data_IF_294292081360
#
_entry.id   IF_294292081360
#
_cell.length_a   1.000
_cell.length_b   1.000
_cell.length_c   1.000
_cell.angle_alpha   90.00
_cell.angle_beta   90.00
_cell.angle_gamma   90.00
#
_symmetry.space_group_name_H-M   'P 1'
#
loop_
_entity.id
_entity.type
_entity.pdbx_description
1 polymer ?
#
# COMPACT_ATOMS: atom_id res chain seq x y z
N UNK A 1 -18.51 19.50 84.26
CA UNK A 1 -18.59 18.49 84.23
C UNK A 1 -20.00 18.39 83.87
N UNK A 2 -20.17 17.69 82.38
CA UNK A 2 -20.85 16.43 81.89
C UNK A 2 -20.58 16.01 80.42
N UNK A 3 -20.78 14.39 80.90
CA UNK A 3 -20.41 13.58 80.17
C UNK A 3 -21.56 13.22 79.34
N UNK A 4 -20.17 12.81 77.53
CA UNK A 4 -20.87 11.95 76.95
C UNK A 4 -22.05 11.66 76.09
N UNK A 5 -22.24 11.82 75.27
CA UNK A 5 -23.25 10.50 74.23
C UNK A 5 -22.99 11.11 72.95
N UNK A 6 -22.59 10.02 72.41
CA UNK A 6 -22.24 9.73 71.09
C UNK A 6 -23.69 8.97 70.94
N UNK A 7 -24.47 9.70 69.79
CA UNK A 7 -25.86 9.71 69.42
C UNK A 7 -24.90 8.57 67.82
N UNK A 8 -25.31 7.57 67.38
CA UNK A 8 -25.06 6.93 66.44
C UNK A 8 -25.70 7.59 65.34
N UNK A 9 -25.28 7.31 63.84
CA UNK A 9 -26.04 6.77 62.97
C UNK A 9 -26.90 6.63 62.93
N UNK A 10 -27.58 7.07 62.20
CA UNK A 10 -29.21 6.66 61.68
C UNK A 10 -29.49 7.26 59.91
N UNK A 11 -28.67 6.78 58.80
CA UNK A 11 -28.86 6.89 57.61
C UNK A 11 -29.86 6.27 57.38
N UNK A 12 -31.02 7.60 56.83
CA UNK A 12 -32.17 7.18 56.17
C UNK A 12 -32.39 7.64 55.42
N UNK A 13 -31.39 7.37 54.40
CA UNK A 13 -31.46 7.27 52.94
C UNK A 13 -32.08 6.07 52.53
N UNK A 14 -33.47 5.92 53.47
CA UNK A 14 -34.76 5.56 52.07
C UNK A 14 -34.69 5.61 50.73
N UNK A 15 -33.43 4.72 49.85
CA UNK A 15 -33.94 4.75 48.58
C UNK A 15 -35.16 3.77 48.08
N UNK A 16 -36.40 4.52 48.13
CA UNK A 16 -37.75 3.77 48.11
C UNK A 16 -38.05 3.57 46.37
N UNK A 17 -36.44 2.84 45.80
CA UNK A 17 -36.38 1.98 44.87
C UNK A 17 -37.59 0.59 45.07
N UNK A 18 -39.06 0.90 45.47
CA UNK A 18 -39.69 -0.17 46.37
C UNK A 18 -39.32 -1.57 44.87
N UNK A 19 -39.10 -2.58 45.42
CA UNK A 19 -38.95 -3.80 44.61
C UNK A 19 -40.37 -4.37 44.36
N UNK A 20 -41.32 -3.69 43.80
CA UNK A 20 -42.23 -4.40 42.86
C UNK A 20 -42.20 -4.27 41.69
N UNK A 21 -41.20 -4.71 40.99
CA UNK A 21 -41.24 -5.24 39.78
C UNK A 21 -41.73 -6.52 40.25
N UNK A 22 -42.76 -7.27 39.65
CA UNK A 22 -43.52 -8.27 39.74
C UNK A 22 -42.05 -9.24 39.28
N UNK A 23 -41.69 -10.68 39.52
CA UNK A 23 -40.42 -11.53 39.62
C UNK A 23 -40.97 -11.90 37.95
N UNK A 24 -42.39 -11.59 37.37
CA UNK A 24 -42.88 -11.94 36.36
C UNK A 24 -42.98 -10.79 35.06
N UNK A 25 -42.81 -9.35 35.61
CA UNK A 25 -42.24 -8.35 34.29
C UNK A 25 -41.11 -8.42 34.55
N UNK A 26 -39.55 -8.56 35.11
CA UNK A 26 -38.32 -8.72 35.08
C UNK A 26 -37.77 -9.82 34.21
N UNK A 27 -38.63 -11.11 34.23
CA UNK A 27 -38.66 -12.43 33.57
C UNK A 27 -39.33 -11.98 32.14
N UNK A 28 -40.43 -11.26 31.72
CA UNK A 28 -40.29 -10.49 30.77
C UNK A 28 -39.69 -9.15 29.98
N UNK A 29 -38.95 -9.04 30.71
CA UNK A 29 -38.24 -7.57 30.58
C UNK A 29 -36.78 -8.16 29.71
N UNK A 30 -36.49 -9.28 30.49
CA UNK A 30 -35.53 -10.54 30.32
C UNK A 30 -35.85 -11.12 28.69
N UNK A 31 -36.85 -11.41 28.67
CA UNK A 31 -37.12 -12.15 27.56
C UNK A 31 -37.53 -11.09 26.04
N UNK A 32 -37.79 -9.72 26.59
CA UNK A 32 -37.94 -8.72 25.43
C UNK A 32 -36.52 -8.06 24.80
N UNK A 33 -35.74 -7.99 26.38
CA UNK A 33 -34.13 -7.56 25.64
C UNK A 33 -33.19 -8.91 25.05
N UNK A 34 -33.88 -10.21 25.12
CA UNK A 34 -33.18 -11.37 24.38
C UNK A 34 -33.66 -11.51 23.00
N UNK A 35 -34.72 -11.06 22.58
CA UNK A 35 -34.95 -11.28 21.69
C UNK A 35 -34.95 -9.63 20.43
N UNK A 36 -35.12 -8.72 21.45
CA UNK A 36 -34.10 -7.33 21.22
C UNK A 36 -32.73 -7.53 20.17
N UNK A 37 -31.68 -8.55 21.20
CA UNK A 37 -30.25 -8.54 21.36
C UNK A 37 -30.69 -9.46 20.01
N UNK A 38 -31.65 -10.65 19.31
CA UNK A 38 -31.33 -11.53 19.00
C UNK A 38 -31.66 -10.69 17.14
N UNK A 39 -32.44 -10.22 17.34
CA UNK A 39 -32.89 -9.43 16.21
C UNK A 39 -31.72 -8.38 15.57
N UNK A 40 -30.88 -7.91 16.72
CA UNK A 40 -29.90 -6.47 16.19
C UNK A 40 -28.55 -7.52 16.07
N UNK A 41 -28.21 -8.90 16.47
CA UNK A 41 -27.44 -9.98 16.18
C UNK A 41 -27.59 -10.71 15.25
N UNK A 42 -28.53 -10.88 14.42
CA UNK A 42 -28.77 -11.07 13.10
C UNK A 42 -28.61 -10.18 11.91
N UNK A 43 -29.10 -8.85 12.30
CA UNK A 43 -28.84 -7.81 11.25
C UNK A 43 -27.57 -7.54 11.26
N UNK A 44 -26.95 -7.36 12.07
CA UNK A 44 -25.27 -6.92 12.58
C UNK A 44 -24.40 -7.91 11.49
N UNK A 45 -24.74 -9.62 12.05
CA UNK A 45 -24.17 -10.35 11.54
C UNK A 45 -24.15 -10.35 10.13
N UNK A 46 -25.64 -10.43 9.12
CA UNK A 46 -25.58 -10.26 8.26
C UNK A 46 -24.90 -8.98 7.21
N UNK A 47 -24.98 -7.83 7.79
CA UNK A 47 -23.91 -6.40 7.84
C UNK A 47 -22.08 -6.86 7.34
N UNK A 48 -22.30 -7.55 8.73
CA UNK A 48 -20.55 -7.62 8.77
C UNK A 48 -19.72 -9.12 7.62
N UNK A 49 -21.23 -9.73 7.85
CA UNK A 49 -20.52 -11.05 6.81
C UNK A 49 -20.89 -9.96 4.90
N UNK A 50 -21.49 -9.17 5.21
CA UNK A 50 -21.61 -8.74 3.72
C UNK A 50 -20.02 -7.89 3.83
N UNK A 51 -19.67 -7.16 4.61
CA UNK A 51 -18.48 -6.47 4.46
C UNK A 51 -17.36 -6.90 4.63
N UNK A 52 -17.12 -8.08 5.18
CA UNK A 52 -16.23 -8.78 5.09
C UNK A 52 -16.01 -9.39 3.59
N UNK A 53 -17.09 -9.92 3.14
CA UNK A 53 -17.36 -10.75 1.95
C UNK A 53 -16.79 -9.98 0.72
N UNK A 54 -17.37 -8.85 0.68
CA UNK A 54 -17.10 -7.43 -0.40
C UNK A 54 -15.20 -7.01 -0.05
N UNK A 55 -14.42 -6.62 1.65
CA UNK A 55 -12.94 -6.44 1.47
C UNK A 55 -12.47 -7.75 0.81
N UNK A 56 -12.86 -9.14 1.30
CA UNK A 56 -12.02 -10.48 0.41
C UNK A 56 -11.97 -10.22 -0.51
N UNK A 57 -13.25 -10.26 -1.11
CA UNK A 57 -13.45 -10.25 -2.84
C UNK A 57 -12.65 -8.66 -3.40
N UNK A 58 -12.27 -7.89 -2.91
CA UNK A 58 -11.58 -6.77 -2.81
C UNK A 58 -10.07 -6.78 -3.33
N UNK A 59 -9.65 -7.40 -1.83
CA UNK A 59 -7.91 -8.18 -1.33
C UNK A 59 -7.99 -8.91 -2.52
N UNK A 60 -8.87 -10.22 -3.08
CA UNK A 60 -7.98 -10.88 -4.13
C UNK A 60 -7.81 -10.72 -5.50
N UNK A 61 -8.88 -9.74 -6.10
CA UNK A 61 -8.88 -8.64 -6.82
C UNK A 61 -7.50 -7.45 -6.57
N UNK A 62 -7.40 -6.66 -5.53
CA UNK A 62 -6.34 -6.42 -5.63
C UNK A 62 -4.73 -7.11 -5.85
N UNK A 63 -4.65 -8.29 -5.19
CA UNK A 63 -3.49 -9.08 -5.23
C UNK A 63 -3.10 -9.90 -6.32
N UNK A 64 -4.48 -9.97 -7.39
CA UNK A 64 -4.20 -10.20 -8.52
C UNK A 64 -3.50 -9.23 -9.57
N UNK A 65 -3.95 -8.41 -9.32
CA UNK A 65 -3.97 -6.64 -9.97
C UNK A 65 -2.05 -6.41 -9.43
N UNK A 66 -1.69 -6.62 -8.02
CA UNK A 66 -0.61 -5.78 -7.94
C UNK A 66 0.53 -7.11 -8.54
N UNK A 67 0.60 -8.17 -8.50
CA UNK A 67 1.33 -9.42 -9.29
C UNK A 67 1.57 -9.05 -10.61
N UNK A 68 0.26 -9.05 -11.35
CA UNK A 68 0.68 -8.63 -12.64
C UNK A 68 1.22 -7.22 -12.60
N UNK A 69 0.84 -6.24 -12.28
CA UNK A 69 1.28 -4.80 -12.36
C UNK A 69 2.35 -4.22 -12.11
N UNK A 70 3.13 -5.07 -10.75
CA UNK A 70 3.96 -4.89 -10.05
C UNK A 70 5.35 -5.35 -11.02
N UNK A 71 5.06 -6.43 -11.74
CA UNK A 71 6.15 -7.33 -12.57
C UNK A 71 6.36 -6.46 -13.60
N UNK A 72 5.39 -6.07 -14.42
CA UNK A 72 5.35 -4.94 -15.76
C UNK A 72 6.11 -4.13 -15.66
N UNK A 73 5.40 -3.19 -14.08
CA UNK A 73 6.00 -1.89 -13.61
C UNK A 73 7.11 -2.07 -13.34
N UNK A 74 7.90 -3.30 -13.05
CA UNK A 74 9.04 -2.85 -12.45
C UNK A 74 10.10 -3.23 -13.72
N UNK A 75 9.85 -3.78 -14.53
CA UNK A 75 10.20 -3.92 -15.59
C UNK A 75 10.51 -2.39 -16.62
N UNK A 76 9.76 -1.94 -16.53
CA UNK A 76 9.59 -0.60 -17.24
C UNK A 76 10.87 0.46 -16.02
N UNK A 77 10.79 0.34 -15.07
CA UNK A 77 11.13 1.28 -13.76
C UNK A 77 12.59 1.36 -13.92
N UNK A 78 13.22 -0.40 -14.12
CA UNK A 78 14.65 -0.53 -14.02
C UNK A 78 14.98 0.05 -15.66
N UNK A 79 14.50 -0.35 -16.42
CA UNK A 79 14.93 0.31 -17.98
C UNK A 79 15.40 2.08 -18.17
N UNK A 80 14.19 2.64 -17.58
CA UNK A 80 14.03 3.91 -17.45
C UNK A 80 14.98 4.65 -16.55
N UNK A 81 15.30 4.01 -15.09
CA UNK A 81 16.44 4.07 -14.61
C UNK A 81 17.99 3.96 -15.33
N UNK A 82 17.65 2.84 -16.07
CA UNK A 82 19.06 2.29 -16.67
C UNK A 82 19.12 3.74 -18.29
N UNK A 83 18.38 3.80 -18.61
CA UNK A 83 18.75 5.09 -19.28
C UNK A 83 18.94 6.27 -19.01
N UNK A 84 18.48 6.89 -17.31
CA UNK A 84 18.71 7.91 -16.85
C UNK A 84 19.90 8.12 -16.35
N UNK A 85 20.94 6.84 -15.58
CA UNK A 85 21.94 6.78 -15.51
C UNK A 85 22.70 6.93 -16.34
N UNK A 86 22.50 6.23 -17.67
CA UNK A 86 23.26 6.27 -18.85
C UNK A 86 23.15 7.79 -19.11
N UNK A 87 22.23 8.71 -19.40
CA UNK A 87 22.42 10.32 -19.48
C UNK A 87 23.04 11.00 -18.78
N UNK A 88 23.38 10.60 -17.29
CA UNK A 88 24.25 11.33 -16.12
C UNK A 88 25.88 10.88 -16.48
N UNK A 89 25.98 9.58 -16.42
CA UNK A 89 27.26 9.04 -16.56
C UNK A 89 27.91 9.32 -18.30
N UNK A 90 27.40 9.88 -18.99
CA UNK A 90 28.10 10.03 -20.87
C UNK A 90 26.91 10.97 -20.93
N UNK A 91 27.31 12.18 -20.67
CA UNK A 91 26.90 13.49 -21.37
C UNK A 91 27.70 14.21 -22.55
N UNK A 92 28.35 13.54 -22.86
CA UNK A 92 29.21 14.03 -24.23
C UNK A 92 29.30 12.86 -25.13
N UNK A 93 28.64 11.59 -24.85
CA UNK A 93 28.25 10.67 -26.28
C UNK A 93 27.33 10.85 -27.14
N UNK A 94 28.34 10.86 -28.13
CA UNK A 94 27.12 10.73 -29.53
C UNK A 94 25.47 10.53 -29.48
N UNK A 95 25.33 9.56 -28.40
CA UNK A 95 24.35 8.85 -28.24
C UNK A 95 23.47 9.85 -27.16
N UNK A 96 23.45 11.00 -26.39
CA UNK A 96 23.13 11.41 -25.68
C UNK A 96 22.05 12.18 -26.18
N UNK A 97 21.65 12.78 -27.08
CA UNK A 97 20.23 12.93 -27.58
C UNK A 97 19.48 11.59 -27.99
N UNK A 98 19.54 10.87 -28.53
CA UNK A 98 18.98 9.55 -29.08
C UNK A 98 18.52 9.04 -27.44
N UNK A 99 19.54 8.58 -26.68
CA UNK A 99 18.82 8.39 -25.64
C UNK A 99 17.52 9.50 -24.62
N UNK A 100 17.80 10.38 -25.07
CA UNK A 100 16.99 11.80 -24.38
C UNK A 100 15.85 11.20 -25.08
N UNK A 101 15.66 11.41 -26.39
CA UNK A 101 14.48 11.29 -27.49
C UNK A 101 13.96 10.22 -26.79
N UNK A 102 14.41 8.96 -26.92
CA UNK A 102 13.99 7.47 -25.80
C UNK A 102 13.25 7.30 -24.62
N UNK A 103 13.93 8.22 -24.04
CA UNK A 103 13.24 8.59 -22.34
C UNK A 103 11.95 9.33 -22.48
N UNK A 104 11.91 10.24 -22.99
CA UNK A 104 10.75 11.20 -23.81
C UNK A 104 9.29 10.34 -24.53
N UNK A 105 10.15 9.63 -25.23
CA UNK A 105 9.13 8.95 -26.28
C UNK A 105 8.26 7.85 -24.70
N UNK A 106 9.28 7.05 -24.19
CA UNK A 106 8.95 6.10 -23.56
C UNK A 106 7.70 6.66 -22.28
N UNK A 107 8.33 8.03 -22.19
CA UNK A 107 7.31 8.61 -20.39
C UNK A 107 6.04 8.92 -21.29
N UNK A 108 6.05 9.59 -22.62
CA UNK A 108 4.47 9.63 -23.10
C UNK A 108 3.99 8.29 -23.79
N UNK A 109 4.59 7.19 -23.77
CA UNK A 109 3.96 6.29 -24.24
C UNK A 109 3.08 5.64 -22.95
N UNK A 110 3.91 5.39 -21.44
CA UNK A 110 3.50 5.25 -20.53
C UNK A 110 2.48 5.74 -20.04
N UNK A 111 2.08 7.66 -20.24
CA UNK A 111 1.19 8.27 -20.02
C UNK A 111 0.19 8.11 -20.51
N UNK A 112 0.02 7.65 -21.93
CA UNK A 112 -1.13 7.43 -22.41
C UNK A 112 -1.42 5.79 -21.71
N UNK A 113 -0.93 4.84 -21.82
CA UNK A 113 -1.15 3.56 -21.53
C UNK A 113 -2.04 3.86 -20.06
N UNK A 114 -1.10 4.30 -18.77
CA UNK A 114 -1.98 4.68 -17.89
C UNK A 114 -3.07 5.30 -18.27
N UNK A 115 -3.56 6.44 -18.80
CA UNK A 115 -4.78 7.03 -18.98
C UNK A 115 -6.07 6.49 -19.67
N UNK A 116 -5.41 5.29 -20.22
CA UNK A 116 -6.53 4.10 -21.07
C UNK A 116 -6.68 3.04 -19.67
N UNK A 117 -6.32 2.91 -18.47
CA UNK A 117 -6.51 2.29 -17.51
C UNK A 117 -5.62 0.92 -17.64
N UNK A 118 -4.73 0.90 -18.20
CA UNK A 118 -3.78 -0.28 -18.69
C UNK A 118 -2.62 0.03 -18.14
N UNK A 119 -2.01 -1.53 -17.81
CA UNK A 119 -0.44 -1.67 -17.32
C UNK A 119 0.53 -1.62 -17.99
N UNK A 120 1.59 -0.25 -17.36
CA UNK A 120 2.80 -0.30 -18.58
C UNK A 120 3.25 -1.69 -18.86
N UNK A 121 3.67 -1.92 -20.30
CA UNK A 121 4.28 -3.17 -20.57
C UNK A 121 5.22 -2.67 -21.53
N UNK A 122 6.60 -3.13 -21.02
CA UNK A 122 7.53 -3.41 -21.57
C UNK A 122 8.03 -4.61 -22.15
N UNK A 123 8.11 -4.21 -23.56
CA UNK A 123 8.33 -5.33 -24.61
C UNK A 123 9.28 -5.59 -24.58
N UNK A 124 9.82 -6.79 -25.00
CA UNK A 124 11.42 -7.53 -25.27
C UNK A 124 11.80 -6.67 -26.09
N UNK A 125 11.56 -6.68 -26.92
CA UNK A 125 11.80 -5.60 -28.80
C UNK A 125 12.42 -4.22 -27.52
N UNK A 126 11.66 -3.53 -26.49
CA UNK A 126 12.19 -2.31 -26.25
C UNK A 126 13.44 -2.62 -25.77
N UNK A 127 13.76 -3.76 -24.84
CA UNK A 127 14.77 -3.84 -24.09
C UNK A 127 15.83 -4.45 -25.05
N UNK A 128 15.52 -4.99 -26.18
CA UNK A 128 16.48 -5.26 -26.71
C UNK A 128 17.13 -3.65 -27.68
N UNK A 129 16.00 -3.22 -28.08
CA UNK A 129 16.52 -1.77 -28.88
C UNK A 129 17.35 -0.93 -27.28
N UNK A 130 16.82 -0.86 -26.33
CA UNK A 130 17.92 -0.10 -25.64
C UNK A 130 19.20 -0.46 -24.94
N UNK A 131 19.09 -2.15 -25.33
CA UNK A 131 20.50 -2.59 -24.49
C UNK A 131 21.11 -2.17 -26.14
N UNK A 132 20.91 -2.68 -27.36
CA UNK A 132 21.89 -1.88 -28.39
C UNK A 132 22.16 -0.81 -28.37
N UNK A 133 21.76 -0.20 -28.10
CA UNK A 133 21.69 1.64 -28.37
C UNK A 133 22.53 1.75 -27.21
N UNK A 134 22.42 1.18 -25.97
CA UNK A 134 23.76 1.28 -24.61
C UNK A 134 25.10 0.39 -25.10
N UNK A 135 24.78 -0.82 -25.51
CA UNK A 135 26.15 -1.34 -26.25
C UNK A 135 27.28 -1.09 -26.84
N UNK A 136 27.06 -0.12 -27.65
CA UNK A 136 27.45 0.49 -28.34
C UNK A 136 28.76 1.46 -27.75
N UNK A 137 28.29 2.42 -26.33
CA UNK A 137 28.91 2.92 -25.88
C UNK A 137 29.93 1.96 -24.77
N UNK A 138 29.34 1.07 -24.10
CA UNK A 138 29.62 0.01 -23.03
C UNK A 138 30.77 -0.59 -23.46
N UNK A 139 30.77 -0.55 -24.92
CA UNK A 139 32.38 -1.63 -25.43
C UNK A 139 33.24 -0.58 -25.44
N UNK A 140 33.24 0.46 -25.31
CA UNK A 140 34.15 1.93 -24.84
C UNK A 140 34.90 1.75 -23.63
N UNK A 141 33.79 1.65 -22.39
CA UNK A 141 34.34 1.71 -21.39
C UNK A 141 35.03 0.48 -20.81
N UNK A 142 34.64 -0.30 -21.43
CA UNK A 142 35.66 -1.80 -20.89
C UNK A 142 37.52 -1.46 -21.55
N UNK A 143 37.06 -0.86 -22.84
CA UNK A 143 38.95 -0.67 -23.44
C UNK A 143 39.28 0.08 -22.66
N UNK A 144 38.59 1.46 -22.15
CA UNK A 144 39.24 2.21 -21.04
C UNK A 144 39.78 1.86 -19.51
N UNK A 145 39.59 0.81 -19.55
CA UNK A 145 39.85 -0.44 -18.24
C UNK A 145 41.03 -0.89 -18.52
N UNK A 146 41.87 -0.67 -19.69
CA UNK A 146 42.84 -1.24 -20.32
C UNK A 146 44.25 -0.14 -20.38
N UNK A 147 44.01 0.75 -20.74
CA UNK A 147 44.80 1.86 -20.57
C UNK A 147 45.72 2.31 -19.41
N UNK A 148 47.25 1.96 -19.30
CA UNK A 148 48.06 2.64 -19.32
C UNK A 148 48.67 2.97 -17.81
N UNK A 149 49.47 1.50 -16.94
CA UNK A 149 50.22 1.84 -15.83
C UNK A 149 51.97 2.44 -15.89
N UNK A 150 52.01 2.41 -17.65
CA UNK A 150 53.76 2.96 -17.76
C UNK A 150 54.41 3.48 -18.42
N UNK A 151 53.49 4.97 -17.87
CA UNK A 151 54.26 6.67 -18.27
C UNK A 151 54.18 7.62 -17.05
N UNK A 152 54.35 7.15 -15.61
CA UNK A 152 55.04 7.82 -14.46
C UNK A 152 56.16 7.24 -13.51
N UNK A 153 57.03 7.17 -14.62
CA UNK A 153 58.49 7.36 -13.86
C UNK A 153 59.43 8.72 -14.23
N UNK A 154 59.09 9.59 -13.83
CA UNK A 154 60.10 11.05 -14.08
C UNK A 154 61.56 11.01 -14.12
N UNK A 155 61.60 12.06 -15.20
CA UNK A 155 62.64 12.76 -14.90
C UNK A 155 63.81 13.12 -13.64
#
# INVERSE_FOLDING_TARGET
MDTSRINVMSDEDSDGFGDSMNDGDERLWMEMESLAMERRSRTVGFREGIDVGKELTLQEGFNHGYEHGAAKGFRSGVLLGLLRAFKHQFPHSDQYEAVVNKIEQRKTKEEAIILRGDIPETSQEDIDEITSLLSNDVAGVVDLAHYDKKNCISK
#
